data_IF_791130657820
#
_entry.id   IF_791130657820
#
_cell.length_a   1.000
_cell.length_b   1.000
_cell.length_c   1.000
_cell.angle_alpha   90.00
_cell.angle_beta   90.00
_cell.angle_gamma   90.00
#
_symmetry.space_group_name_H-M   'P 1'
#
loop_
_entity.id
_entity.type
_entity.pdbx_description
1 polymer ?
#
# COMPACT_ATOMS: atom_id res chain seq x y z
N UNK A 1 7.84 -15.96 -11.62
CA UNK A 1 6.41 -15.74 -11.36
C UNK A 1 6.89 -15.33 -9.61
N UNK A 2 8.09 -15.70 -9.15
CA UNK A 2 8.26 -15.16 -7.48
C UNK A 2 8.78 -14.18 -7.54
N UNK A 3 8.78 -12.98 -8.45
CA UNK A 3 9.55 -11.92 -8.47
C UNK A 3 8.31 -10.74 -8.50
N UNK A 4 6.99 -11.37 -9.29
CA UNK A 4 5.85 -10.21 -9.13
C UNK A 4 5.42 -9.99 -7.98
N UNK A 5 5.06 -11.39 -7.04
CA UNK A 5 4.38 -11.12 -5.69
C UNK A 5 5.65 -10.04 -4.58
N UNK A 6 7.07 -10.37 -4.75
CA UNK A 6 7.85 -9.24 -4.25
C UNK A 6 7.52 -7.91 -4.70
N UNK A 7 7.66 -7.80 -5.88
CA UNK A 7 7.02 -6.23 -6.39
C UNK A 7 6.00 -5.85 -5.38
N UNK A 8 4.79 -6.46 -5.24
CA UNK A 8 3.36 -5.86 -4.52
C UNK A 8 3.83 -6.04 -2.99
N UNK A 9 4.69 -6.81 -2.74
CA UNK A 9 5.21 -6.93 -1.55
C UNK A 9 5.84 -5.38 -1.12
N UNK A 10 6.83 -4.79 -1.98
CA UNK A 10 8.10 -3.89 -1.82
C UNK A 10 6.89 -2.48 -2.39
N UNK A 11 5.79 -2.80 -2.82
CA UNK A 11 4.91 -1.57 -3.45
C UNK A 11 3.88 -1.38 -2.04
N UNK A 12 3.42 -2.59 -1.03
CA UNK A 12 2.82 -2.26 -0.19
C UNK A 12 3.67 -1.52 0.90
N UNK A 13 5.16 -2.20 1.33
CA UNK A 13 6.05 -1.35 2.24
C UNK A 13 5.90 0.15 1.46
N UNK A 14 6.19 0.58 0.60
CA UNK A 14 6.96 1.54 -0.32
C UNK A 14 5.57 2.79 0.10
N UNK A 15 4.02 2.24 0.34
CA UNK A 15 2.86 2.62 0.53
C UNK A 15 3.01 3.36 2.00
N UNK A 16 3.39 1.91 2.81
CA UNK A 16 2.97 2.33 4.29
C UNK A 16 4.16 3.25 4.95
N UNK A 17 5.36 3.24 4.53
CA UNK A 17 6.09 4.45 4.80
C UNK A 17 6.09 5.33 4.30
N UNK A 18 5.36 5.97 3.10
CA UNK A 18 5.23 7.09 2.36
C UNK A 18 3.83 7.63 3.54
N UNK A 19 3.07 6.76 4.22
CA UNK A 19 1.56 7.11 4.75
C UNK A 19 2.27 7.57 6.28
N UNK A 20 3.05 6.58 6.98
CA UNK A 20 3.78 6.70 8.29
C UNK A 20 4.32 8.43 8.49
N UNK A 21 4.90 8.43 6.88
CA UNK A 21 5.79 9.77 6.92
C UNK A 21 5.03 10.85 7.10
N UNK A 22 3.88 10.65 6.22
CA UNK A 22 2.76 11.71 6.30
C UNK A 22 1.89 11.95 7.08
N UNK A 23 1.50 10.84 8.01
CA UNK A 23 0.90 11.38 9.39
C UNK A 23 2.08 11.30 10.57
N UNK A 24 3.19 11.44 10.47
CA UNK A 24 4.30 12.32 11.15
C UNK A 24 4.08 13.49 11.50
N UNK A 25 4.17 14.19 9.66
CA UNK A 25 4.40 15.22 9.19
C UNK A 25 3.29 16.42 9.83
N UNK A 26 1.94 15.70 9.62
CA UNK A 26 0.21 16.12 9.59
C UNK A 26 0.24 16.38 11.17
N UNK A 27 -0.11 15.04 12.08
CA UNK A 27 -0.25 15.07 13.32
C UNK A 27 0.78 15.73 13.88
N UNK A 28 1.93 15.97 13.51
CA UNK A 28 3.07 16.00 14.92
C UNK A 28 3.24 15.11 15.64
N UNK A 29 3.43 13.83 15.84
CA UNK A 29 3.46 12.53 16.39
C UNK A 29 3.83 11.36 15.78
N UNK A 30 4.05 10.26 16.43
CA UNK A 30 4.58 8.93 15.97
C UNK A 30 3.11 8.47 15.20
N UNK A 31 3.79 7.71 14.11
CA UNK A 31 2.35 7.02 13.29
C UNK A 31 2.07 5.45 14.39
N UNK A 32 0.52 5.12 14.08
CA UNK A 32 0.27 4.51 14.81
C UNK A 32 0.86 2.81 14.38
N UNK A 33 0.82 1.80 15.19
CA UNK A 33 1.71 0.60 15.27
C UNK A 33 0.49 -0.11 14.11
N UNK A 34 0.99 -0.90 12.90
CA UNK A 34 -0.02 -1.17 11.90
C UNK A 34 0.07 -1.47 10.61
N UNK A 35 0.15 -2.25 9.88
CA UNK A 35 0.17 -2.58 8.53
C UNK A 35 -0.89 -2.37 7.14
N UNK A 36 -2.17 -1.82 7.86
CA UNK A 36 -3.40 -1.44 7.10
C UNK A 36 -3.20 -0.14 7.04
N UNK A 37 -3.08 -0.07 5.42
CA UNK A 37 -2.81 1.31 4.48
C UNK A 37 -4.21 2.14 4.57
N UNK A 38 -5.44 1.50 4.74
CA UNK A 38 -6.36 2.26 4.52
C UNK A 38 -6.62 2.63 6.56
N UNK A 39 -6.35 2.32 7.56
CA UNK A 39 -6.41 2.67 8.92
C UNK A 39 -5.27 3.86 9.18
N UNK A 40 -4.29 3.38 8.53
CA UNK A 40 -2.71 4.70 8.25
C UNK A 40 -3.67 5.75 7.54
N UNK A 41 -4.01 5.59 6.54
CA UNK A 41 -4.31 6.77 5.28
C UNK A 41 -6.02 8.01 6.38
N UNK A 42 -6.91 7.25 7.00
CA UNK A 42 -7.94 7.54 7.79
C UNK A 42 -7.60 8.15 8.58
N UNK A 43 -6.58 8.30 9.15
CA UNK A 43 -5.76 8.77 10.82
C UNK A 43 -5.06 10.52 10.36
N UNK A 44 -4.75 10.39 9.35
CA UNK A 44 -3.70 11.54 8.44
C UNK A 44 -4.91 12.55 8.87
N UNK A 45 -4.22 13.76 8.98
CA UNK A 45 -5.09 15.15 9.67
C UNK A 45 -5.05 16.00 8.28
N UNK A 46 -6.32 16.66 7.45
CA UNK A 46 -6.64 16.92 6.46
C UNK A 46 -6.26 16.03 5.69
N UNK A 47 -6.47 14.64 5.16
CA UNK A 47 -6.30 14.14 4.03
C UNK A 47 -7.72 13.42 3.85
N UNK A 48 -8.15 13.28 2.97
CA UNK A 48 -9.75 12.72 2.72
C UNK A 48 -9.81 11.72 0.97
N UNK A 49 -9.00 10.69 1.34
CA UNK A 49 -8.47 9.96 -0.12
C UNK A 49 -10.04 9.79 -0.59
N UNK A 50 -10.14 9.72 -1.72
CA UNK A 50 -11.66 8.79 -2.72
C UNK A 50 -11.54 7.62 -2.68
N UNK A 51 -13.27 6.77 -2.71
CA UNK A 51 -13.28 6.19 -2.71
C UNK A 51 -12.35 4.61 -3.72
N UNK A 52 -12.14 5.24 -4.29
CA UNK A 52 -11.02 4.11 -5.68
C UNK A 52 -9.71 4.18 -5.13
N UNK A 53 -8.93 5.06 -4.22
CA UNK A 53 -7.44 5.38 -3.77
C UNK A 53 -7.66 4.58 -2.40
N UNK A 54 -9.01 4.62 -1.72
CA UNK A 54 -9.33 3.70 -0.57
C UNK A 54 -9.48 1.90 -0.53
N UNK A 55 -10.08 1.97 -1.98
CA UNK A 55 -10.08 0.34 -2.24
C UNK A 55 -8.92 -0.10 -2.70
N UNK A 56 -7.84 0.71 -3.04
CA UNK A 56 -6.53 0.49 -3.97
C UNK A 56 -5.66 -0.32 -2.26
N UNK A 57 -6.14 0.93 -1.37
CA UNK A 57 -5.31 0.57 0.12
C UNK A 57 -5.74 -0.49 0.34
N UNK A 58 -6.67 -0.91 0.49
CA UNK A 58 -7.13 -2.45 1.28
C UNK A 58 -6.66 -3.25 0.44
N UNK A 59 -7.01 -3.10 -0.60
CA UNK A 59 -5.94 -4.49 -1.46
C UNK A 59 -4.99 -4.93 -1.25
N UNK A 60 -4.00 -3.76 -1.67
CA UNK A 60 -2.73 -3.79 -1.43
C UNK A 60 -1.98 -4.13 0.28
N UNK A 61 -2.58 -3.41 0.95
CA UNK A 61 -2.69 -4.15 2.35
C UNK A 61 -2.36 -6.01 2.42
N UNK A 62 -3.53 -6.26 1.94
CA UNK A 62 -3.47 -8.10 1.45
C UNK A 62 -2.07 -8.31 1.02
N UNK A 63 -1.53 -7.84 0.18
CA UNK A 63 0.09 -8.23 -0.47
C UNK A 63 0.57 -8.78 0.81
N UNK A 64 1.25 -7.79 1.85
CA UNK A 64 1.74 -7.60 2.81
C UNK A 64 1.86 -9.55 3.63
N UNK A 65 0.34 -9.89 3.60
CA UNK A 65 -0.54 -11.07 4.43
C UNK A 65 0.46 -12.21 3.18
N UNK A 66 0.03 -12.23 1.69
CA UNK A 66 0.41 -13.20 0.67
C UNK A 66 2.28 -13.34 0.93
N UNK A 67 2.78 -12.89 1.58
CA UNK A 67 4.35 -13.03 1.50
C UNK A 67 4.70 -14.39 2.83
N UNK A 68 3.52 -13.26 4.02
CA UNK A 68 4.48 -14.35 5.05
C UNK A 68 3.54 -15.34 5.44
N UNK A 69 2.34 -16.18 4.94
CA UNK A 69 2.38 -17.71 5.01
C UNK A 69 1.95 -18.48 3.56
N UNK A 70 2.67 -19.68 3.55
CA UNK A 70 3.08 -20.69 2.82
C UNK A 70 1.79 -20.93 1.43
N UNK A 71 0.88 -21.05 2.65
CA UNK A 71 -0.91 -21.49 1.73
C UNK A 71 -1.27 -20.41 0.88
N UNK A 72 -1.10 -19.29 1.29
CA UNK A 72 -1.71 -18.17 0.71
C UNK A 72 -0.37 -17.62 -0.09
N UNK A 73 0.60 -18.28 -0.47
CA UNK A 73 1.89 -17.65 -1.32
C UNK A 73 1.59 -18.45 -2.32
N UNK A 74 1.14 -19.81 -2.39
CA UNK A 74 1.10 -20.82 -3.69
C UNK A 74 -0.26 -20.58 -4.45
N UNK A 75 -1.52 -20.05 -3.82
CA UNK A 75 -2.78 -19.79 -4.49
C UNK A 75 -2.24 -17.78 -5.19
N UNK A 76 -1.73 -17.49 -4.48
CA UNK A 76 -1.57 -15.96 -4.92
C UNK A 76 -0.20 -15.74 -6.04
N UNK A 77 0.61 -16.88 -6.17
CA UNK A 77 1.51 -17.12 -7.46
C UNK A 77 1.07 -17.45 -8.28
N UNK A 78 0.06 -18.53 -8.54
CA UNK A 78 -1.07 -18.73 -9.55
C UNK A 78 -1.95 -17.23 -10.11
N UNK A 79 -2.76 -16.45 -9.33
CA UNK A 79 -3.45 -15.08 -9.60
C UNK A 79 -2.51 -13.87 -10.24
N UNK A 80 -1.02 -14.10 -9.58
CA UNK A 80 -0.08 -12.61 -9.77
C UNK A 80 0.98 -13.30 -10.89
N UNK A 81 0.25 -12.82 -12.07
CA UNK A 81 0.41 -12.74 -13.36
C UNK A 81 1.73 -11.40 -13.64
N UNK A 82 2.24 -10.85 -14.76
CA UNK A 82 3.03 -10.06 -14.72
C UNK A 82 1.76 -8.66 -14.55
N UNK A 83 0.92 -9.10 -15.58
CA UNK A 83 0.26 -7.77 -15.67
C UNK A 83 -0.44 -7.44 -14.99
N UNK A 84 -0.95 -8.32 -14.10
CA UNK A 84 -1.61 -7.95 -12.55
C UNK A 84 -0.71 -7.38 -11.72
N UNK A 85 0.49 -7.40 -11.96
CA UNK A 85 1.29 -6.62 -10.72
C UNK A 85 1.77 -5.68 -11.44
N UNK A 86 1.76 -5.49 -13.26
CA UNK A 86 1.82 -3.93 -13.51
C UNK A 86 0.69 -2.94 -13.01
N UNK A 87 -0.62 -3.55 -12.95
CA UNK A 87 -1.87 -3.07 -13.31
C UNK A 87 -1.47 -2.36 -11.55
N UNK A 88 -1.27 -2.75 -10.65
CA UNK A 88 -1.20 -2.48 -9.11
C UNK A 88 0.38 -1.37 -9.06
N UNK A 89 1.06 -2.06 -9.57
CA UNK A 89 2.78 -0.94 -9.68
C UNK A 89 2.33 0.07 -10.32
N UNK A 90 1.41 0.22 -11.46
CA UNK A 90 0.84 1.56 -11.79
C UNK A 90 -0.07 2.19 -11.22
N UNK A 91 -0.59 2.23 -10.96
CA UNK A 91 -2.05 2.87 -9.68
C UNK A 91 -1.03 3.07 -8.54
N UNK A 92 -0.22 2.44 -8.15
CA UNK A 92 0.49 2.77 -7.03
C UNK A 92 1.58 4.07 -7.22
N UNK A 93 1.82 3.83 -7.96
CA UNK A 93 2.50 5.20 -8.93
C UNK A 93 1.91 6.47 -8.51
N UNK A 94 0.60 6.41 -8.87
CA UNK A 94 -0.44 7.52 -9.14
C UNK A 94 -0.90 7.78 -7.55
N UNK A 95 -0.83 6.92 -6.60
CA UNK A 95 -1.21 7.07 -5.09
C UNK A 95 0.30 7.93 -4.69
N UNK A 96 1.22 7.59 -5.08
CA UNK A 96 2.55 7.76 -4.21
C UNK A 96 2.77 8.95 -4.73
N UNK A 97 2.47 9.57 -5.91
CA UNK A 97 2.49 10.93 -6.49
C UNK A 97 1.28 11.80 -5.80
N UNK A 98 0.13 11.21 -5.82
CA UNK A 98 -0.72 12.46 -5.10
C UNK A 98 -0.43 12.20 -3.52
N UNK A 99 0.26 10.74 -2.94
CA UNK A 99 0.48 11.13 -1.62
C UNK A 99 1.89 12.08 -1.29
N UNK A 100 2.34 12.40 -2.19
CA UNK A 100 3.78 13.23 -2.16
C UNK A 100 3.05 14.40 -2.65
N UNK A 101 2.14 15.08 -3.14
CA UNK A 101 1.55 16.35 -3.11
C UNK A 101 0.69 16.79 -1.75
N UNK A 102 0.94 16.32 -1.14
CA UNK A 102 0.55 16.23 0.18
C UNK A 102 1.60 16.92 1.00
N UNK A 103 2.65 16.52 1.07
CA UNK A 103 3.63 16.45 1.92
C UNK A 103 4.35 18.11 1.83
N UNK A 104 3.86 18.97 1.78
CA UNK A 104 4.16 20.58 1.59
C UNK A 104 4.50 20.57 2.86
#
# INVERSE_FOLDING_TARGET
QGKYVHSLFFLHLALEKMLKGLYVNRNQEEAPFGHSLQVLISKINDVEPDEEDLRFLVEVTTFNIATRYNDYKKSFYKTCTKDFALHYLNKGKEVMLWLKSLLR
#
